data_IF_695058302095
#
_entry.id   IF_695058302095
#
_cell.length_a   1.000
_cell.length_b   1.000
_cell.length_c   1.000
_cell.angle_alpha   90.00
_cell.angle_beta   90.00
_cell.angle_gamma   90.00
#
_symmetry.space_group_name_H-M   'P 1'
#
loop_
_entity.id
_entity.type
_entity.pdbx_description
1 polymer ?
#
# COMPACT_ATOMS: atom_id res chain seq x y z
N UNK A 1 17.11 -9.05 26.14
CA UNK A 1 17.19 -7.25 25.65
C UNK A 1 18.45 -7.75 24.81
N UNK A 2 18.06 -8.30 23.31
CA UNK A 2 18.52 -8.23 22.46
C UNK A 2 18.35 -6.65 21.82
N UNK A 3 19.44 -6.38 21.37
CA UNK A 3 19.64 -5.16 20.39
C UNK A 3 19.42 -5.41 19.23
N UNK A 4 17.83 -4.71 18.82
CA UNK A 4 17.30 -4.76 17.62
C UNK A 4 18.17 -3.54 16.74
N UNK A 5 18.93 -3.43 15.87
CA UNK A 5 19.61 -2.46 15.52
C UNK A 5 18.14 -1.59 15.21
N UNK A 6 18.22 -0.28 15.63
CA UNK A 6 17.27 1.05 15.62
C UNK A 6 17.91 1.30 13.84
N UNK A 7 16.86 1.08 12.98
CA UNK A 7 17.13 1.58 11.53
C UNK A 7 17.83 2.81 11.32
N UNK A 8 19.33 2.65 11.54
CA UNK A 8 19.94 3.81 10.96
C UNK A 8 20.58 3.23 9.97
N UNK A 9 19.56 3.92 8.77
CA UNK A 9 20.65 4.23 7.71
C UNK A 9 21.77 2.98 7.08
N UNK A 10 21.42 1.72 7.89
CA UNK A 10 21.93 1.10 7.52
C UNK A 10 21.59 -0.18 6.03
N UNK A 11 23.04 -0.62 5.57
CA UNK A 11 22.32 -1.02 4.23
C UNK A 11 22.24 -2.34 4.59
N UNK A 12 20.65 -3.51 4.75
CA UNK A 12 20.65 -4.45 4.42
C UNK A 12 21.05 -4.84 3.36
N UNK A 13 22.51 -5.42 3.26
CA UNK A 13 22.86 -6.08 2.41
C UNK A 13 22.49 -7.32 1.54
N UNK A 14 21.26 -7.63 1.54
CA UNK A 14 20.39 -8.62 0.57
C UNK A 14 21.58 -8.12 -0.95
N UNK A 15 21.52 -9.94 -1.75
CA UNK A 15 22.03 -9.29 -3.19
C UNK A 15 21.09 -8.52 -3.74
N UNK A 16 19.49 -8.50 -3.57
CA UNK A 16 18.76 -7.66 -3.92
C UNK A 16 18.72 -6.49 -4.02
N UNK A 17 18.75 -6.14 -2.84
CA UNK A 17 18.73 -4.60 -2.21
C UNK A 17 20.32 -3.85 -3.11
N UNK A 18 20.90 -4.63 -3.39
CA UNK A 18 22.13 -4.11 -3.60
C UNK A 18 22.30 -3.91 -5.29
N UNK A 19 21.81 -4.63 -5.89
CA UNK A 19 20.94 -4.95 -7.48
C UNK A 19 20.23 -3.53 -7.87
N UNK A 20 19.35 -3.35 -6.85
CA UNK A 20 18.31 -2.14 -6.48
C UNK A 20 18.75 -0.60 -6.69
N UNK A 21 19.69 -0.55 -5.69
CA UNK A 21 20.61 0.50 -5.46
C UNK A 21 21.39 0.83 -6.83
N UNK A 22 22.18 -0.58 -7.11
CA UNK A 22 22.53 -0.22 -9.15
C UNK A 22 21.88 0.28 -9.61
N UNK A 23 20.42 0.17 -10.00
CA UNK A 23 19.46 0.55 -11.07
C UNK A 23 19.10 1.63 -10.70
N UNK A 24 18.77 2.30 -9.38
CA UNK A 24 18.69 3.65 -8.78
C UNK A 24 19.45 4.53 -9.35
N UNK A 25 21.33 4.10 -9.00
CA UNK A 25 22.01 5.23 -9.21
C UNK A 25 22.78 4.98 -10.82
N UNK A 26 22.53 4.34 -11.74
CA UNK A 26 22.27 4.19 -13.17
C UNK A 26 20.87 5.34 -13.62
N UNK A 27 20.28 5.85 -12.70
CA UNK A 27 19.05 6.34 -13.50
C UNK A 27 17.95 5.57 -14.21
N UNK A 28 17.98 4.23 -14.03
CA UNK A 28 17.65 3.45 -14.70
C UNK A 28 16.44 3.37 -14.22
N UNK A 29 15.48 3.65 -15.07
CA UNK A 29 13.48 4.01 -14.61
C UNK A 29 13.10 2.71 -14.70
N UNK A 30 14.05 1.83 -14.62
CA UNK A 30 13.47 0.18 -14.48
C UNK A 30 13.69 -0.99 -13.61
N UNK A 31 13.97 -0.26 -12.79
CA UNK A 31 14.81 -1.45 -11.37
C UNK A 31 13.57 -1.97 -11.14
N UNK A 32 11.68 -1.89 -11.91
CA UNK A 32 10.72 -2.82 -11.41
C UNK A 32 11.63 -4.07 -12.44
N UNK A 33 12.37 -4.06 -13.51
CA UNK A 33 12.65 -5.50 -14.23
C UNK A 33 13.42 -6.38 -12.77
N UNK A 34 13.98 -6.16 -12.04
CA UNK A 34 14.89 -6.41 -11.15
C UNK A 34 13.94 -7.07 -10.03
N UNK A 35 12.78 -6.30 -9.54
CA UNK A 35 11.70 -6.66 -9.08
C UNK A 35 11.39 -7.83 -9.31
N UNK A 36 10.83 -8.04 -10.66
CA UNK A 36 10.01 -9.32 -11.46
C UNK A 36 10.87 -10.53 -11.15
N UNK A 37 12.19 -10.25 -10.84
CA UNK A 37 13.13 -11.88 -10.68
C UNK A 37 12.87 -12.17 -9.31
N UNK A 38 12.53 -11.38 -8.69
CA UNK A 38 12.48 -11.89 -6.68
C UNK A 38 11.19 -12.37 -6.79
N UNK A 39 10.06 -11.58 -7.45
CA UNK A 39 8.63 -12.14 -7.40
C UNK A 39 8.03 -13.33 -8.15
N UNK A 40 9.28 -13.81 -9.03
CA UNK A 40 8.81 -15.50 -9.94
C UNK A 40 9.56 -16.41 -9.33
N UNK A 41 9.51 -16.15 -7.64
CA UNK A 41 9.49 -17.44 -6.75
C UNK A 41 7.95 -18.08 -6.71
N UNK A 42 7.92 -19.40 -6.11
CA UNK A 42 7.28 -20.27 -6.41
C UNK A 42 6.46 -20.20 -5.07
N UNK A 43 5.94 -19.22 -4.96
CA UNK A 43 5.53 -19.33 -3.41
C UNK A 43 4.34 -20.13 -3.39
N UNK A 44 3.68 -20.76 -4.63
CA UNK A 44 2.39 -21.48 -4.68
C UNK A 44 2.83 -22.63 -3.86
N UNK A 45 4.28 -22.98 -3.73
CA UNK A 45 4.58 -24.39 -2.99
C UNK A 45 4.86 -24.24 -1.36
N UNK A 46 4.63 -22.61 -0.82
CA UNK A 46 4.94 -22.68 0.21
C UNK A 46 3.78 -22.91 0.82
N UNK A 47 4.28 -23.46 2.32
CA UNK A 47 3.46 -24.23 3.43
C UNK A 47 3.10 -22.67 3.91
N UNK A 48 1.23 -22.70 4.49
CA UNK A 48 0.67 -20.95 4.94
C UNK A 48 1.60 -20.80 5.72
N UNK A 49 2.25 -21.49 7.08
CA UNK A 49 2.69 -20.78 7.95
C UNK A 49 4.18 -20.04 7.36
N UNK A 50 4.80 -20.88 6.27
CA UNK A 50 6.34 -20.26 5.39
C UNK A 50 5.59 -18.85 4.66
N UNK A 51 4.06 -18.50 3.85
CA UNK A 51 3.95 -17.61 3.52
C UNK A 51 3.50 -16.73 4.61
N UNK A 52 3.15 -16.67 5.73
CA UNK A 52 3.24 -15.65 6.58
C UNK A 52 3.99 -15.00 6.83
N UNK A 53 5.35 -15.70 7.09
CA UNK A 53 7.16 -14.88 6.74
C UNK A 53 7.50 -14.65 5.60
N UNK A 54 7.12 -14.99 4.73
CA UNK A 54 7.58 -15.10 3.50
C UNK A 54 8.10 -13.82 2.60
N UNK A 55 7.41 -12.43 2.76
CA UNK A 55 7.82 -11.50 2.43
C UNK A 55 9.20 -11.11 3.46
N UNK A 56 9.29 -11.15 5.15
CA UNK A 56 10.02 -10.95 5.45
C UNK A 56 11.17 -11.92 5.61
N UNK A 57 11.13 -13.26 5.13
CA UNK A 57 12.59 -14.20 4.84
C UNK A 57 12.76 -14.01 3.51
N UNK A 58 12.52 -13.16 2.39
CA UNK A 58 12.76 -12.75 1.46
C UNK A 58 13.38 -11.37 1.16
N UNK A 59 13.30 -10.40 2.42
CA UNK A 59 13.33 -9.40 2.33
C UNK A 59 12.88 -8.66 1.33
N UNK A 60 11.59 -8.77 0.83
CA UNK A 60 11.32 -8.16 -0.43
C UNK A 60 10.61 -6.45 -0.08
N UNK A 61 11.16 -5.55 0.33
CA UNK A 61 10.71 -4.71 1.03
C UNK A 61 9.27 -3.45 0.04
N UNK A 62 9.23 -4.36 -1.30
CA UNK A 62 7.72 -3.75 -2.40
C UNK A 62 6.80 -4.43 -2.26
N UNK A 63 6.63 -5.80 -1.71
CA UNK A 63 5.68 -5.94 -1.93
C UNK A 63 5.05 -6.41 -0.51
N UNK A 64 5.97 -6.11 0.85
CA UNK A 64 5.34 -6.08 2.11
C UNK A 64 5.95 -4.66 2.71
N UNK A 65 6.22 -3.30 3.34
CA UNK A 65 6.78 -2.67 3.57
C UNK A 65 7.21 -2.88 5.10
N UNK A 66 8.37 -2.73 5.27
CA UNK A 66 9.21 -2.95 7.31
C UNK A 66 9.01 -1.76 7.52
N UNK A 67 7.76 -1.77 8.79
CA UNK A 67 7.40 -0.19 9.14
C UNK A 67 7.75 -0.69 10.60
N UNK A 68 9.43 0.56 10.79
CA UNK A 68 9.48 -0.06 12.13
C UNK A 68 8.48 0.78 13.20
N UNK A 69 8.46 -0.20 14.43
CA UNK A 69 7.77 -0.33 15.42
C UNK A 69 7.50 1.33 15.89
N UNK A 70 8.36 2.36 16.29
CA UNK A 70 7.26 3.58 16.93
C UNK A 70 6.28 4.30 15.68
N UNK A 71 6.64 3.93 14.39
CA UNK A 71 5.56 4.24 13.62
C UNK A 71 3.99 3.18 14.05
N UNK A 72 4.27 1.73 14.04
CA UNK A 72 3.38 0.94 14.29
C UNK A 72 2.51 1.47 15.43
N UNK A 73 3.46 2.04 16.72
CA UNK A 73 2.66 2.46 17.85
C UNK A 73 1.52 3.77 17.41
N UNK A 74 2.38 4.50 16.75
CA UNK A 74 1.61 6.26 16.86
C UNK A 74 0.59 5.54 15.34
N UNK A 75 0.24 4.53 14.72
CA UNK A 75 -0.92 4.12 13.74
C UNK A 75 -1.92 3.22 15.02
N UNK A 76 -1.71 2.96 15.84
CA UNK A 76 -2.51 2.45 16.94
C UNK A 76 -2.66 3.23 17.52
N UNK A 77 -2.29 4.12 17.97
CA UNK A 77 -2.48 5.54 18.93
C UNK A 77 -3.95 5.96 18.29
N UNK A 78 -3.39 6.54 16.70
CA UNK A 78 -4.82 6.85 16.38
C UNK A 78 -5.75 6.18 15.76
N UNK A 79 -5.86 4.73 15.78
CA UNK A 79 -6.46 3.74 15.55
C UNK A 79 -7.78 3.82 16.76
N UNK A 80 -7.08 3.97 17.65
CA UNK A 80 -7.73 3.20 19.29
C UNK A 80 -8.65 4.85 19.25
N UNK A 81 -8.43 6.20 18.89
CA UNK A 81 -8.84 7.35 20.13
C UNK A 81 -9.87 7.14 19.22
N UNK A 82 -10.43 6.60 17.88
CA UNK A 82 -11.38 6.98 16.98
C UNK A 82 -13.17 5.73 17.62
N UNK A 83 -14.16 6.37 16.89
CA UNK A 83 -15.24 6.04 17.55
C UNK A 83 -15.76 4.89 17.04
N UNK A 84 -14.82 3.99 15.53
CA UNK A 84 -14.58 2.91 15.37
C UNK A 84 -13.83 1.44 15.95
N UNK A 85 -13.04 1.92 17.06
CA UNK A 85 -11.68 1.29 17.31
C UNK A 85 -12.34 -0.37 17.21
N UNK A 86 -13.37 -0.86 17.47
CA UNK A 86 -13.29 -1.96 17.71
C UNK A 86 -13.59 -2.86 16.23
N UNK A 87 -14.22 -2.00 15.48
CA UNK A 87 -14.35 -2.42 14.16
C UNK A 87 -13.31 -2.53 13.41
N UNK A 88 -12.13 -1.33 13.76
CA UNK A 88 -10.96 -1.30 13.01
C UNK A 88 -9.83 -2.70 13.64
N UNK A 89 -9.99 -3.01 14.71
CA UNK A 89 -9.19 -4.17 15.56
C UNK A 89 -9.50 -5.31 14.93
N UNK A 90 -11.18 -5.22 14.12
CA UNK A 90 -11.40 -6.62 13.98
C UNK A 90 -10.61 -6.70 12.09
N UNK A 91 -10.57 -5.45 11.67
CA UNK A 91 -10.63 -5.70 10.23
C UNK A 91 -8.81 -5.64 9.94
N UNK A 92 -8.49 -4.99 10.87
CA UNK A 92 -6.66 -5.48 10.80
C UNK A 92 -6.37 -7.08 10.86
N UNK A 93 -7.52 -7.77 11.36
CA UNK A 93 -7.17 -8.94 11.77
C UNK A 93 -6.81 -9.83 10.43
N UNK A 94 -6.20 -10.48 10.70
CA UNK A 94 -6.04 -11.77 9.36
C UNK A 94 -5.89 -13.68 10.17
N UNK A 95 -6.65 -14.14 10.32
CA UNK A 95 -6.39 -15.53 11.42
C UNK A 95 -5.60 -16.29 10.14
N UNK A 96 -6.06 -16.41 9.02
CA UNK A 96 -5.46 -17.65 8.13
C UNK A 96 -4.28 -17.53 7.22
N UNK A 97 -3.81 -16.61 6.97
CA UNK A 97 -2.88 -16.66 6.20
C UNK A 97 -1.78 -15.11 6.28
N UNK A 98 -2.60 -14.39 7.17
CA UNK A 98 -1.80 -13.16 7.05
C UNK A 98 0.07 -12.96 7.71
N UNK A 99 0.80 -11.84 6.86
CA UNK A 99 2.21 -11.91 7.34
C UNK A 99 1.59 -11.35 8.99
N UNK A 100 2.19 -11.96 9.95
CA UNK A 100 2.47 -11.55 11.01
C UNK A 100 3.54 -11.07 11.25
N UNK A 101 3.88 -10.11 11.57
CA UNK A 101 5.46 -9.61 11.98
C UNK A 101 5.44 -9.49 13.93
N UNK A 102 4.61 -10.50 14.31
CA UNK A 102 4.25 -10.58 15.70
C UNK A 102 5.48 -11.17 16.23
N UNK A 103 6.51 -11.73 16.16
CA UNK A 103 7.74 -12.18 16.15
C UNK A 103 9.07 -10.92 16.10
N UNK A 104 8.85 -9.95 15.15
CA UNK A 104 9.23 -8.40 14.98
C UNK A 104 9.25 -7.38 15.99
N UNK A 105 7.34 -7.63 16.88
CA UNK A 105 6.75 -6.38 17.60
C UNK A 105 5.97 -7.48 18.14
N UNK A 106 6.37 -7.89 19.10
CA UNK A 106 5.80 -8.30 20.26
C UNK A 106 4.78 -7.62 21.20
N UNK A 107 4.93 -6.60 20.93
CA UNK A 107 3.55 -5.48 21.51
C UNK A 107 2.04 -5.47 20.58
N UNK A 108 2.39 -5.79 19.02
CA UNK A 108 1.84 -5.76 18.35
C UNK A 108 0.40 -7.10 18.63
N UNK A 109 1.30 -8.53 19.15
CA UNK A 109 0.83 -9.47 19.85
C UNK A 109 0.07 -9.49 20.92
N UNK A 110 -0.02 -8.71 22.15
CA UNK A 110 -0.57 -8.25 23.14
C UNK A 110 -1.89 -7.50 22.79
N UNK A 111 -1.64 -6.51 21.71
CA UNK A 111 -2.80 -5.58 21.14
C UNK A 111 -3.67 -6.26 20.51
N UNK A 112 -3.05 -6.98 18.84
CA UNK A 112 -3.82 -7.84 18.32
C UNK A 112 -4.18 -9.50 18.01
N UNK A 113 -3.52 -10.00 19.05
CA UNK A 113 -3.69 -11.47 19.50
C UNK A 113 -2.88 -11.96 18.17
N UNK A 114 -1.43 -11.50 17.82
CA UNK A 114 -1.10 -12.19 16.53
C UNK A 114 -1.99 -12.73 15.73
N UNK A 115 -2.75 -11.79 15.00
CA UNK A 115 -3.31 -12.08 14.28
C UNK A 115 -3.35 -10.74 12.79
N UNK A 116 -2.36 -9.22 12.70
CA UNK A 116 -2.04 -8.74 12.46
C UNK A 116 -0.55 -8.30 11.77
N UNK A 117 -0.89 -7.75 10.68
CA UNK A 117 0.53 -7.20 10.07
C UNK A 117 0.85 -5.83 10.80
N UNK A 118 2.18 -5.75 10.53
CA UNK A 118 2.47 -3.78 10.75
C UNK A 118 1.70 -3.19 9.77
N UNK A 119 1.71 -3.57 8.33
CA UNK A 119 1.08 -2.76 7.28
C UNK A 119 -0.14 -3.38 7.23
N UNK A 120 -0.67 -4.06 7.65
CA UNK A 120 -2.60 -4.06 7.66
C UNK A 120 -2.53 -2.84 8.56
N UNK A 121 -2.05 -2.76 9.93
CA UNK A 121 -2.25 -1.31 10.67
C UNK A 121 -2.04 0.00 10.45
N UNK A 122 -0.62 0.10 9.26
CA UNK A 122 -0.52 1.44 8.21
C UNK A 122 -1.34 1.29 7.26
N UNK A 123 -2.38 0.20 6.68
CA UNK A 123 -3.43 0.71 5.57
C UNK A 123 -4.16 1.03 6.36
N UNK A 124 -4.65 0.52 7.27
CA UNK A 124 -6.00 0.98 7.95
C UNK A 124 -6.04 2.57 8.51
N UNK A 125 -4.50 2.68 9.25
CA UNK A 125 -4.30 4.33 9.51
C UNK A 125 -4.40 5.16 8.59
N UNK A 126 -3.81 4.90 7.14
CA UNK A 126 -3.98 5.28 5.93
C UNK A 126 -5.63 5.78 5.62
N UNK A 127 -6.38 5.06 6.06
CA UNK A 127 -7.64 5.17 5.68
C UNK A 127 -8.07 5.83 6.54
N UNK A 128 -8.23 5.82 7.53
CA UNK A 128 -8.29 6.36 8.64
C UNK A 128 -8.05 8.13 8.57
N UNK A 129 -6.69 8.17 9.02
CA UNK A 129 -6.42 9.46 8.60
C UNK A 129 -6.72 10.18 7.38
N UNK A 130 -7.37 9.82 6.18
CA UNK A 130 -7.84 10.11 5.21
C UNK A 130 -9.28 10.55 5.50
N UNK A 131 -10.32 9.93 6.01
CA UNK A 131 -11.77 9.81 6.60
C UNK A 131 -12.14 8.90 5.93
N UNK A 132 -11.41 7.55 5.49
CA UNK A 132 -12.30 6.72 5.05
C UNK A 132 -12.86 5.93 5.63
N UNK A 133 -13.99 6.03 6.46
CA UNK A 133 -14.43 5.42 7.55
C UNK A 133 -15.18 4.02 7.49
N UNK A 134 -16.07 3.51 7.67
CA UNK A 134 -16.88 2.29 7.46
C UNK A 134 -18.40 3.17 6.94
N UNK A 135 -18.62 4.10 7.30
CA UNK A 135 -19.78 4.86 7.08
C UNK A 135 -19.79 5.13 5.67
N UNK A 136 -18.31 5.67 5.00
CA UNK A 136 -17.54 6.47 3.82
C UNK A 136 -17.59 4.90 2.98
N UNK A 137 -17.05 4.04 2.83
CA UNK A 137 -16.87 2.90 2.38
C UNK A 137 -17.77 2.32 1.83
N UNK A 138 -18.58 2.07 2.88
CA UNK A 138 -19.94 0.68 2.49
C UNK A 138 -20.81 1.70 1.75
N UNK A 139 -20.64 2.75 1.16
CA UNK A 139 -21.76 3.48 0.21
C UNK A 139 -20.78 3.88 -1.29
N UNK A 140 -19.66 2.92 -1.33
CA UNK A 140 -18.90 2.99 -2.87
C UNK A 140 -19.12 1.93 -3.63
N UNK A 141 -19.20 1.99 -4.81
CA UNK A 141 -19.63 0.92 -5.43
C UNK A 141 -18.27 -0.13 -6.01
N UNK A 142 -17.67 0.87 -6.62
CA UNK A 142 -16.28 0.54 -7.09
C UNK A 142 -14.89 1.14 -6.40
N UNK A 143 -14.33 0.72 -6.50
CA UNK A 143 -12.45 0.86 -5.89
C UNK A 143 -11.25 0.33 -7.40
N UNK A 144 -10.81 1.72 -7.25
CA UNK A 144 -9.21 0.83 -7.75
C UNK A 144 -8.39 1.39 -6.95
N UNK A 145 -7.66 0.30 -6.95
CA UNK A 145 -6.14 0.60 -5.78
C UNK A 145 -4.81 0.31 -7.12
N UNK A 146 -4.22 0.74 -7.10
CA UNK A 146 -2.66 1.14 -7.98
C UNK A 146 -1.54 0.47 -6.80
N UNK A 147 -0.91 -0.88 -7.27
CA UNK A 147 0.28 -1.26 -6.68
C UNK A 147 -0.41 -1.89 -5.07
N UNK A 148 -1.12 -2.89 -5.08
CA UNK A 148 -1.48 -3.16 -4.05
C UNK A 148 -0.43 -4.33 -2.67
N UNK A 149 0.87 -4.35 -3.41
CA UNK A 149 1.94 -5.21 -2.36
C UNK A 149 1.15 -6.74 -2.53
N UNK A 150 1.12 -7.11 -1.69
CA UNK A 150 0.62 -8.30 -1.39
C UNK A 150 -0.73 -8.69 -1.18
N UNK A 151 -1.72 -7.09 -1.53
CA UNK A 151 -2.97 -7.23 -1.54
C UNK A 151 -3.46 -7.33 0.09
N UNK A 152 -3.18 -6.86 0.77
CA UNK A 152 -3.76 -6.56 2.33
C UNK A 152 -4.65 -5.83 2.52
N UNK A 153 -5.04 -4.26 1.65
CA UNK A 153 -5.86 -3.57 1.22
C UNK A 153 -6.81 -4.07 0.87
N UNK A 154 -7.37 -4.51 -0.04
CA UNK A 154 -8.77 -4.78 -0.34
C UNK A 154 -9.22 -6.16 1.07
N UNK A 155 -8.82 -6.80 1.53
CA UNK A 155 -8.98 -7.26 2.53
C UNK A 155 -9.61 -6.74 3.42
N UNK A 156 -9.17 -4.92 4.31
CA UNK A 156 -9.45 -4.68 4.95
C UNK A 156 -10.41 -3.58 4.56
N UNK A 157 -10.54 -3.12 3.97
CA UNK A 157 -11.66 -2.68 2.95
C UNK A 157 -12.99 -3.24 3.08
N UNK A 158 -13.09 -4.33 2.73
CA UNK A 158 -14.14 -5.38 2.66
C UNK A 158 -15.04 -5.62 4.30
N UNK A 159 -14.03 -5.93 5.01
CA UNK A 159 -13.98 -6.05 6.25
C UNK A 159 -15.10 -4.58 6.90
N UNK A 160 -14.48 -3.85 6.36
CA UNK A 160 -14.75 -2.27 6.49
C UNK A 160 -16.35 -1.93 6.11
N UNK A 161 -16.95 -3.19 5.62
CA UNK A 161 -18.24 -2.86 5.24
C UNK A 161 -18.58 -2.60 3.29
N UNK A 162 -17.22 -2.52 2.79
CA UNK A 162 -17.32 -2.14 1.55
C UNK A 162 -17.79 -3.82 0.68
N UNK A 163 -18.77 -3.34 -0.01
CA UNK A 163 -19.40 -4.57 -0.89
C UNK A 163 -19.32 -4.82 -2.31
N UNK A 164 -18.90 -3.67 -2.95
CA UNK A 164 -18.66 -3.54 -4.30
C UNK A 164 -17.70 -4.38 -5.08
N UNK A 165 -17.04 -3.68 -5.95
CA UNK A 165 -16.19 -4.76 -7.24
C UNK A 165 -14.57 -3.86 -6.48
N UNK A 166 -13.51 -4.09 -6.18
CA UNK A 166 -12.29 -3.84 -6.38
C UNK A 166 -11.53 -4.10 -7.29
N UNK A 167 -10.89 -3.29 -8.47
CA UNK A 167 -9.75 -3.64 -8.95
C UNK A 167 -8.64 -3.06 -8.31
N UNK A 168 -7.43 -4.10 -9.33
CA UNK A 168 -6.35 -3.40 -8.79
C UNK A 168 -5.55 -3.85 -9.75
N UNK A 169 -4.39 -3.06 -9.94
CA UNK A 169 -3.67 -2.64 -11.32
C UNK A 169 -2.46 -2.78 -10.51
N UNK A 170 -1.74 -4.10 -11.29
CA UNK A 170 -0.26 -4.56 -10.62
C UNK A 170 0.11 -5.20 -11.67
N UNK A 171 1.45 -5.17 -11.21
CA UNK A 171 2.84 -6.14 -12.08
C UNK A 171 2.21 -7.46 -12.42
N UNK A 172 2.15 -8.17 -13.09
CA UNK A 172 2.14 -9.51 -13.93
C UNK A 172 2.29 -10.79 -12.28
N UNK A 173 3.56 -10.41 -12.09
CA UNK A 173 3.70 -11.49 -11.30
C UNK A 173 3.31 -11.28 -9.89
N UNK A 174 3.47 -9.89 -9.26
CA UNK A 174 2.20 -9.52 -8.43
C UNK A 174 0.70 -9.62 -8.01
N UNK A 175 0.38 -9.53 -9.59
CA UNK A 175 -1.07 -9.52 -9.59
C UNK A 175 -1.31 -11.64 -9.38
N UNK A 176 -0.30 -12.28 -9.68
CA UNK A 176 -0.32 -13.91 -9.50
C UNK A 176 -0.18 -14.07 -8.04
N UNK A 177 0.47 -13.49 -6.90
CA UNK A 177 0.59 -14.04 -6.04
C UNK A 177 -0.65 -12.94 -5.18
N UNK A 178 -1.35 -11.81 -5.52
CA UNK A 178 -2.58 -11.38 -4.97
C UNK A 178 -3.83 -12.18 -5.42
N UNK A 179 -3.70 -13.18 -6.59
CA UNK A 179 -4.69 -13.68 -6.51
C UNK A 179 -5.05 -14.96 -5.93
N UNK A 180 -3.62 -15.57 -5.56
CA UNK A 180 -3.58 -16.60 -4.52
C UNK A 180 -4.08 -16.02 -3.55
N UNK A 181 -3.44 -14.96 -2.93
CA UNK A 181 -3.71 -14.32 -1.50
C UNK A 181 -5.14 -14.29 -1.05
N UNK A 182 -6.07 -13.60 -2.18
CA UNK A 182 -7.50 -13.87 -2.24
C UNK A 182 -8.46 -14.60 -2.17
N UNK A 183 -7.87 -15.22 -3.05
CA UNK A 183 -8.41 -16.83 -3.13
C UNK A 183 -8.40 -17.67 -1.84
N UNK A 184 -7.13 -17.65 -1.15
CA UNK A 184 -7.11 -18.34 0.04
C UNK A 184 -8.41 -17.64 1.10
N UNK A 185 -8.25 -16.48 1.41
CA UNK A 185 -9.12 -15.31 2.02
C UNK A 185 -10.93 -15.91 1.20
N UNK A 186 -11.32 -16.35 0.41
CA UNK A 186 -12.23 -16.17 -0.01
C UNK A 186 -12.84 -14.87 -0.79
N UNK A 187 -12.22 -14.23 -1.26
CA UNK A 187 -12.56 -12.99 -1.98
C UNK A 187 -12.83 -13.23 -3.54
N UNK A 188 -14.29 -12.65 -3.92
CA UNK A 188 -14.25 -13.00 -5.16
C UNK A 188 -14.94 -12.07 -6.00
N UNK A 189 -14.81 -10.70 -5.72
CA UNK A 189 -14.88 -9.29 -6.42
C UNK A 189 -14.17 -8.40 -6.50
N UNK A 190 -13.09 -9.02 -6.49
CA UNK A 190 -11.47 -8.51 -6.72
C UNK A 190 -11.23 -8.85 -8.10
N UNK A 191 -11.07 -7.72 -8.79
CA UNK A 191 -10.58 -8.06 -10.32
C UNK A 191 -8.92 -7.25 -10.08
N UNK A 192 -8.08 -8.39 -10.54
CA UNK A 192 -6.37 -8.07 -10.92
C UNK A 192 -6.34 -7.68 -12.22
N UNK A 193 -5.66 -6.84 -12.72
CA UNK A 193 -4.96 -6.31 -13.94
C UNK A 193 -3.91 -6.07 -14.51
N UNK A 194 -3.31 -6.16 -14.90
CA UNK A 194 -1.80 -5.67 -15.26
C UNK A 194 -2.24 -4.63 -16.53
N UNK A 195 -2.81 -4.42 -16.95
CA UNK A 195 -3.36 -2.77 -17.89
C UNK A 195 -3.96 -1.99 -17.56
N UNK A 196 -3.98 -0.58 -17.74
CA UNK A 196 -4.09 0.30 -17.39
C UNK A 196 -5.95 0.37 -18.01
N UNK A 197 -5.88 0.38 -19.35
CA UNK A 197 -7.35 0.07 -20.19
C UNK A 197 -8.49 -0.32 -19.76
N UNK A 198 -7.71 -1.32 -18.95
CA UNK A 198 -8.96 -2.11 -18.35
C UNK A 198 -9.54 -1.73 -17.60
N UNK A 199 -9.03 -0.35 -15.98
CA UNK A 199 -9.93 -0.13 -15.44
C UNK A 199 -10.82 0.95 -15.32
N UNK A 200 -11.67 0.99 -14.64
CA UNK A 200 -12.94 1.48 -14.93
C UNK A 200 -12.89 2.77 -13.98
N UNK A 201 -13.30 3.83 -14.49
CA UNK A 201 -13.57 5.01 -13.07
C UNK A 201 -14.38 4.79 -12.47
N UNK A 202 -14.25 5.15 -11.14
CA UNK A 202 -14.30 4.43 -9.87
C UNK A 202 -14.84 5.82 -8.78
N UNK A 203 -15.48 5.08 -7.64
CA UNK A 203 -16.10 6.66 -6.48
C UNK A 203 -14.32 6.38 -5.80
N UNK A 204 -13.56 5.30 -6.01
CA UNK A 204 -12.01 6.07 -4.92
C UNK A 204 -10.90 5.55 -5.70
N UNK A 205 -10.04 6.23 -5.91
CA UNK A 205 -8.75 5.37 -6.62
C UNK A 205 -7.70 5.36 -5.46
N UNK A 206 -6.93 4.34 -5.23
CA UNK A 206 -5.99 4.28 -3.78
C UNK A 206 -4.77 4.32 -4.50
N UNK A 207 -3.45 4.70 -3.90
CA UNK A 207 -2.13 4.83 -4.33
C UNK A 207 -1.40 4.82 -3.14
N UNK A 208 -0.78 4.44 -2.75
CA UNK A 208 0.20 4.50 -1.31
C UNK A 208 1.36 3.77 -1.74
N UNK A 209 2.39 5.01 -2.04
CA UNK A 209 3.51 4.99 -2.98
C UNK A 209 3.40 4.65 -4.52
N UNK A 210 2.69 3.55 -4.64
CA UNK A 210 2.70 3.41 -6.10
C UNK A 210 2.87 4.20 -7.30
N UNK A 211 1.77 4.66 -7.02
CA UNK A 211 1.52 5.91 -8.38
C UNK A 211 2.81 6.91 -8.51
N UNK A 212 3.78 7.31 -7.29
CA UNK A 212 4.65 8.01 -7.02
C UNK A 212 5.93 7.30 -7.25
N UNK A 213 5.76 6.06 -7.86
CA UNK A 213 7.34 4.92 -8.17
C UNK A 213 7.14 4.83 -9.32
N UNK A 214 5.51 4.94 -10.36
CA UNK A 214 5.74 4.97 -11.59
C UNK A 214 6.48 5.72 -12.10
N UNK A 215 6.71 5.56 -13.76
CA UNK A 215 7.40 6.41 -14.57
C UNK A 215 6.47 7.75 -15.30
N UNK A 216 6.59 8.55 -15.52
CA UNK A 216 6.07 9.53 -15.70
C UNK A 216 4.66 9.47 -17.45
N UNK A 217 5.12 8.88 -18.25
CA UNK A 217 4.23 8.13 -19.12
C UNK A 217 3.19 7.03 -18.57
N UNK A 218 3.38 6.49 -17.36
CA UNK A 218 2.54 5.66 -17.31
C UNK A 218 1.22 6.58 -16.00
N UNK A 219 2.09 7.38 -15.44
CA UNK A 219 0.89 8.20 -14.83
C UNK A 219 0.18 8.79 -15.45
N UNK A 220 0.93 9.24 -16.55
CA UNK A 220 -0.62 9.92 -17.47
C UNK A 220 -1.41 9.44 -18.28
N UNK A 221 -0.95 7.96 -18.57
CA UNK A 221 -2.10 6.77 -19.11
C UNK A 221 -2.91 6.35 -18.21
N UNK A 222 -2.68 6.46 -17.29
CA UNK A 222 -3.64 5.85 -16.13
C UNK A 222 -4.85 7.45 -15.74
N UNK A 223 -4.23 8.87 -15.62
CA UNK A 223 -4.77 9.52 -15.39
C UNK A 223 -5.57 9.96 -16.65
N UNK A 224 -5.38 9.73 -17.79
CA UNK A 224 -6.22 9.92 -19.43
C UNK A 224 -7.10 8.48 -18.89
N UNK A 225 -7.46 7.25 -18.41
CA UNK A 225 -8.22 6.49 -18.17
C UNK A 225 -8.99 6.60 -17.20
N UNK A 226 -8.39 6.97 -15.54
CA UNK A 226 -9.15 7.09 -14.63
C UNK A 226 -9.33 8.69 -13.80
N UNK A 227 -9.23 9.61 -14.67
CA UNK A 227 -8.56 10.63 -13.57
C UNK A 227 -10.10 11.16 -13.41
N UNK A 228 -11.51 10.81 -14.22
CA UNK A 228 -12.80 11.18 -13.32
C UNK A 228 -13.09 10.47 -12.33
N UNK A 229 -12.33 9.38 -11.94
CA UNK A 229 -12.40 8.68 -10.55
C UNK A 229 -12.90 9.62 -9.80
N UNK A 230 -14.05 10.13 -8.63
CA UNK A 230 -14.39 11.03 -7.58
C UNK A 230 -13.88 10.97 -6.54
N UNK A 231 -13.00 10.23 -6.49
CA UNK A 231 -12.05 10.41 -4.84
C UNK A 231 -10.66 9.78 -5.42
N UNK A 232 -9.87 10.59 -4.59
CA UNK A 232 -8.49 9.87 -4.59
C UNK A 232 -7.62 9.87 -3.13
N UNK A 233 -7.37 8.97 -2.96
CA UNK A 233 -6.23 8.86 -1.87
C UNK A 233 -4.75 8.73 -2.71
N UNK A 234 -3.33 9.26 -2.19
CA UNK A 234 -2.70 8.97 -2.36
C UNK A 234 -1.73 8.92 -1.48
N UNK A 235 -0.43 8.18 -0.89
CA UNK A 235 0.75 8.30 0.07
C UNK A 235 1.82 8.36 -1.00
N UNK A 236 2.58 9.70 -0.66
CA UNK A 236 3.86 9.75 -1.72
C UNK A 236 4.82 10.12 -0.75
N UNK A 237 6.10 10.09 -0.87
CA UNK A 237 7.84 10.57 -0.52
C UNK A 237 7.27 11.81 -1.38
N UNK A 238 7.79 13.30 -0.92
CA UNK A 238 8.40 14.05 -2.15
C UNK A 238 9.34 14.02 -3.04
N UNK A 239 10.34 13.34 -2.76
CA UNK A 239 11.40 13.12 -3.65
C UNK A 239 11.89 11.66 -3.52
N UNK A 240 11.38 10.92 -5.10
CA UNK A 240 11.85 9.37 -4.91
C UNK A 240 12.09 9.43 -7.01
N UNK A 241 13.55 8.80 -7.09
CA UNK A 241 13.66 8.19 -8.38
C UNK A 241 14.00 9.53 -9.41
N UNK A 242 14.46 10.72 -8.51
CA UNK A 242 14.79 11.80 -9.21
C UNK A 242 13.68 12.98 -9.69
N UNK A 243 12.37 12.55 -9.20
CA UNK A 243 11.24 13.68 -9.41
C UNK A 243 10.64 13.80 -7.96
N UNK A 244 10.70 15.15 -8.22
CA UNK A 244 9.69 16.01 -7.50
C UNK A 244 8.39 15.73 -7.41
N UNK A 245 7.92 14.74 -6.70
CA UNK A 245 6.53 14.52 -6.72
C UNK A 245 5.63 15.56 -5.89
N UNK A 246 5.81 16.79 -5.57
CA UNK A 246 5.05 17.82 -5.12
C UNK A 246 4.74 18.39 -6.06
N UNK A 247 5.92 18.78 -6.84
CA UNK A 247 5.85 19.55 -7.93
C UNK A 247 4.75 19.09 -9.06
N UNK A 248 4.75 17.83 -9.00
CA UNK A 248 4.14 16.88 -9.89
C UNK A 248 3.02 16.91 -9.69
N UNK A 249 2.44 16.45 -8.71
CA UNK A 249 1.18 16.42 -8.38
C UNK A 249 0.11 17.87 -8.48
N UNK A 250 1.10 18.29 -7.94
CA UNK A 250 0.37 20.14 -8.28
C UNK A 250 0.20 20.33 -9.07
N UNK A 251 1.09 20.81 -10.06
CA UNK A 251 1.22 21.31 -11.75
C UNK A 251 0.66 20.57 -12.69
N UNK A 252 0.85 19.06 -12.94
CA UNK A 252 0.63 18.18 -13.75
C UNK A 252 -0.46 17.49 -13.28
N UNK A 253 -0.45 16.63 -11.99
CA UNK A 253 -1.68 15.68 -11.89
C UNK A 253 -2.99 16.38 -11.55
N UNK A 254 -3.65 17.30 -10.55
CA UNK A 254 -4.34 18.44 -10.39
C UNK A 254 -4.87 19.10 -11.44
N UNK A 255 -3.86 19.49 -12.31
CA UNK A 255 -4.75 20.33 -13.89
C UNK A 255 -5.33 18.93 -14.52
N UNK A 256 -4.98 17.72 -14.63
CA UNK A 256 -5.58 16.57 -15.53
C UNK A 256 -7.07 15.75 -15.12
N UNK A 257 -6.99 15.84 -13.75
CA UNK A 257 -8.13 15.41 -12.86
C UNK A 257 -9.06 16.48 -13.07
N UNK A 258 -9.13 17.83 -13.19
CA UNK A 258 -10.25 18.58 -13.46
C UNK A 258 -9.92 19.13 -11.83
N UNK A 259 -8.98 19.13 -10.78
CA UNK A 259 -9.22 19.46 -9.44
C UNK A 259 -9.69 20.59 -8.72
N UNK A 260 -9.84 21.72 -9.88
CA UNK A 260 -10.38 22.72 -9.67
C UNK A 260 -11.75 22.58 -8.77
N UNK A 261 -12.74 22.13 -9.22
CA UNK A 261 -13.79 22.04 -8.92
C UNK A 261 -14.25 20.80 -7.47
N UNK A 262 -13.05 20.38 -6.98
CA UNK A 262 -12.73 19.71 -6.19
C UNK A 262 -12.21 20.40 -4.91
N UNK A 263 -12.46 19.02 -3.47
CA UNK A 263 -11.52 19.82 -2.40
C UNK A 263 -10.06 18.64 -2.67
N UNK A 264 -8.83 19.24 -2.41
CA UNK A 264 -7.98 18.99 -2.45
C UNK A 264 -7.09 19.39 -1.16
N UNK A 265 -7.31 18.14 0.03
CA UNK A 265 -6.52 18.60 1.04
C UNK A 265 -4.69 17.57 1.06
N UNK A 266 -4.09 18.12 1.94
CA UNK A 266 -2.31 17.84 1.91
C UNK A 266 -2.41 17.24 3.51
N UNK A 267 -2.27 15.89 4.16
CA UNK A 267 -1.99 15.56 5.60
C UNK A 267 -0.58 15.19 5.54
N UNK A 268 0.42 15.65 5.82
CA UNK A 268 1.60 15.49 6.52
C UNK A 268 1.62 14.20 7.62
N UNK A 269 2.82 13.29 7.03
CA UNK A 269 2.87 11.90 7.84
C UNK A 269 4.45 11.98 8.51
N UNK A 270 4.30 13.37 9.89
CA UNK A 270 5.42 13.67 10.50
C UNK A 270 6.19 12.45 11.04
N UNK A 271 5.75 11.46 11.16
CA UNK A 271 6.52 10.46 11.89
C UNK A 271 7.67 9.56 10.77
N UNK A 272 7.03 9.85 9.37
CA UNK A 272 8.03 9.43 8.28
C UNK A 272 8.50 10.26 7.91
N UNK A 273 9.89 10.90 7.80
CA UNK A 273 10.45 11.83 7.21
C UNK A 273 11.22 11.19 6.19
N UNK A 274 10.93 10.43 4.99
CA UNK A 274 11.76 9.75 3.82
C UNK A 274 11.82 10.88 3.02
N UNK A 275 12.61 11.20 2.04
CA UNK A 275 12.64 11.56 0.83
C UNK A 275 12.10 13.11 1.07
N UNK A 276 12.66 13.83 2.01
CA UNK A 276 11.99 14.98 1.99
C UNK A 276 10.62 15.40 2.67
N UNK A 277 9.81 14.16 3.41
CA UNK A 277 8.64 14.10 3.75
C UNK A 277 7.70 13.44 2.83
N UNK A 278 6.84 12.62 4.22
CA UNK A 278 5.81 12.06 3.67
C UNK A 278 4.57 12.62 4.01
N UNK A 279 3.30 12.90 2.64
CA UNK A 279 2.32 13.02 2.68
C UNK A 279 1.35 12.83 2.66
N UNK A 280 -0.02 12.91 2.46
CA UNK A 280 -1.44 11.94 1.98
C UNK A 280 -1.96 13.12 1.01
N UNK A 281 -2.47 13.10 -0.12
CA UNK A 281 -3.10 13.77 -0.88
C UNK A 281 -4.27 13.21 -0.90
N UNK A 282 -5.08 13.78 -0.77
CA UNK A 282 -7.29 13.10 -0.89
C UNK A 282 -7.42 14.80 -1.82
N UNK A 283 -8.52 13.88 -2.78
CA UNK A 283 -9.37 15.00 -3.79
C UNK A 283 -10.25 14.41 -3.46
N UNK A 284 -11.65 15.37 -3.12
CA UNK A 284 -13.08 15.06 -3.09
C UNK A 284 -14.09 15.71 -3.86
N UNK A 285 -14.83 15.16 -3.89
CA UNK A 285 -16.35 16.19 -4.66
C UNK A 285 -16.69 17.05 -3.76
#
# INVERSE_FOLDING_TARGET
MHDVPLWSGGSYSSPWTQKMEDAKRRGDDQYWPVMQTVLNYDYHTLPLERFKVWSSVWNVPFVHSHIPEPYVWEYLHAIRHTPYGEQYRAAVQEPLIGCTEADLHDHLSLFMNDKASATRVQHLAHLLMCGYTPDVLSRMSTIVEIGSGIGEMPDIIYKLGFTGTYYILDLPEVSQLQRWYHTQLGHTKIVHTNTVRTLPVADLCIATWSFTEMPLALRADLVRQIGQTSQWLIAYSRHIFGIDNEQYLTNVFLSQIAAHSRQVTRIPIPFMPWNGGTQYLTIRP
#
